data_IF_247929186249
#
_entry.id   IF_247929186249
#
_cell.length_a   1.000
_cell.length_b   1.000
_cell.length_c   1.000
_cell.angle_alpha   90.00
_cell.angle_beta   90.00
_cell.angle_gamma   90.00
#
_symmetry.space_group_name_H-M   'P 1'
#
loop_
_entity.id
_entity.type
_entity.pdbx_description
1 polymer ?
#
# COMPACT_ATOMS: atom_id res chain seq x y z
N UNK A 1 4.22 -16.54 -4.02
CA UNK A 1 3.52 -15.71 -3.64
C UNK A 1 3.48 -14.60 -4.09
N UNK A 2 2.36 -13.87 -4.14
CA UNK A 2 2.09 -12.40 -5.01
C UNK A 2 2.37 -11.66 -4.43
N UNK A 3 2.30 -11.50 -2.83
CA UNK A 3 2.46 -10.52 -1.78
C UNK A 3 3.30 -10.99 -0.57
N UNK A 4 4.54 -10.04 -0.66
CA UNK A 4 5.19 -10.59 0.70
C UNK A 4 4.85 -9.85 1.76
N UNK A 5 5.21 -9.45 3.04
CA UNK A 5 4.92 -8.38 3.91
C UNK A 5 6.20 -8.91 4.90
N UNK A 6 6.27 -7.51 5.03
CA UNK A 6 8.39 -7.36 6.10
C UNK A 6 8.25 -6.39 6.78
N UNK A 7 8.95 -6.54 7.80
CA UNK A 7 9.15 -5.46 8.81
C UNK A 7 10.67 -5.09 8.16
N UNK A 8 11.09 -3.27 7.86
CA UNK A 8 12.33 -2.98 7.61
C UNK A 8 12.44 -2.25 8.85
N UNK A 9 13.79 -2.94 9.63
CA UNK A 9 14.25 -3.10 11.16
C UNK A 9 14.85 -1.02 10.58
N UNK A 10 15.15 -1.21 9.56
CA UNK A 10 16.25 0.45 9.45
C UNK A 10 15.43 1.25 9.25
N UNK A 11 14.39 1.10 7.91
CA UNK A 11 13.41 2.35 8.09
C UNK A 11 12.30 2.46 8.68
N UNK A 12 11.93 1.34 9.90
CA UNK A 12 11.16 1.46 10.83
C UNK A 12 9.65 0.97 10.18
N UNK A 13 9.56 0.88 9.00
CA UNK A 13 8.04 0.45 8.05
C UNK A 13 7.92 -0.64 8.10
N UNK A 14 6.42 -1.03 7.93
CA UNK A 14 5.99 -2.46 7.10
C UNK A 14 6.00 -2.27 5.85
N UNK A 15 6.94 -3.42 5.32
CA UNK A 15 6.50 -3.06 3.51
C UNK A 15 5.88 -4.86 3.00
N UNK A 16 4.93 -3.96 1.81
CA UNK A 16 4.25 -5.10 1.36
C UNK A 16 5.07 -5.47 -0.02
N UNK A 17 5.36 -6.27 -0.94
CA UNK A 17 5.70 -6.51 -2.15
C UNK A 17 5.42 -7.52 -2.70
N UNK A 18 4.81 -6.31 -4.09
CA UNK A 18 4.03 -7.12 -5.09
C UNK A 18 4.43 -7.67 -6.11
N UNK A 19 4.38 -8.75 -6.35
CA UNK A 19 4.83 -9.48 -7.50
C UNK A 19 3.43 -10.31 -8.34
N UNK A 20 3.62 -9.55 -9.91
CA UNK A 20 2.24 -9.95 -10.50
C UNK A 20 1.23 -9.66 -10.23
N UNK A 21 0.15 -10.48 -10.49
CA UNK A 21 -1.47 -10.04 -10.38
C UNK A 21 -1.69 -11.16 -9.12
N UNK A 22 -2.63 -10.13 -8.66
CA UNK A 22 -3.20 -11.06 -7.15
C UNK A 22 -4.70 -10.84 -7.18
N UNK A 23 -5.21 -11.88 -6.39
CA UNK A 23 -6.51 -11.77 -6.03
C UNK A 23 -7.09 -10.96 -5.20
N UNK A 24 -8.43 -11.10 -5.14
CA UNK A 24 -8.91 -9.58 -3.63
C UNK A 24 -8.71 -10.94 -2.34
N UNK A 25 -8.60 -12.05 -2.50
CA UNK A 25 -8.50 -12.92 -1.24
C UNK A 25 -7.03 -12.26 -0.84
N UNK A 26 -5.81 -12.63 -1.99
CA UNK A 26 -4.62 -12.89 -1.73
C UNK A 26 -4.30 -11.06 -1.26
N UNK A 27 -4.54 -10.10 -1.62
CA UNK A 27 -4.44 -8.69 -0.97
C UNK A 27 -5.62 -8.61 -0.02
N UNK A 28 -6.31 -9.24 0.56
CA UNK A 28 -7.15 -8.80 1.80
C UNK A 28 -6.12 -9.94 3.07
N UNK A 29 -5.73 -10.79 2.61
CA UNK A 29 -4.74 -11.95 3.69
C UNK A 29 -3.42 -10.65 3.64
N UNK A 30 -3.15 -10.56 2.60
CA UNK A 30 -1.55 -10.00 2.51
C UNK A 30 -1.76 -7.98 3.75
N UNK A 31 -3.23 -7.44 3.28
CA UNK A 31 -3.40 -6.37 4.33
C UNK A 31 -3.65 -6.39 5.45
N UNK A 32 -4.16 -7.88 5.95
CA UNK A 32 -4.52 -8.02 7.33
C UNK A 32 -2.95 -8.47 8.13
N UNK A 33 -2.17 -8.74 7.31
CA UNK A 33 -0.82 -9.66 7.58
C UNK A 33 -0.07 -8.17 8.08
N UNK A 34 -0.03 -7.17 7.22
CA UNK A 34 0.73 -6.09 7.32
C UNK A 34 0.25 -5.18 8.28
N UNK A 35 -1.25 -5.01 8.56
CA UNK A 35 -1.66 -4.29 9.70
C UNK A 35 -1.08 -5.27 11.24
N UNK A 36 -1.14 -6.84 11.13
CA UNK A 36 -0.79 -7.37 12.45
C UNK A 36 0.52 -7.10 12.63
N UNK A 37 1.55 -7.35 11.62
CA UNK A 37 2.92 -7.06 11.87
C UNK A 37 3.08 -5.79 12.16
N UNK A 38 2.57 -4.49 11.76
CA UNK A 38 2.56 -3.22 12.26
C UNK A 38 1.76 -2.67 13.89
N UNK A 39 0.98 -3.47 13.62
CA UNK A 39 0.88 -3.69 15.42
C UNK A 39 1.89 -4.64 16.82
N UNK A 40 2.58 -5.43 16.05
CA UNK A 40 3.72 -6.07 16.63
C UNK A 40 4.54 -4.95 16.87
N UNK A 41 5.24 -4.56 15.45
CA UNK A 41 6.58 -3.46 15.44
C UNK A 41 6.16 -2.02 15.80
N UNK A 42 5.07 -1.97 16.59
CA UNK A 42 4.66 -0.22 16.90
C UNK A 42 5.04 0.50 15.55
N UNK A 43 4.27 0.16 14.62
CA UNK A 43 5.27 1.13 13.38
C UNK A 43 3.26 1.47 12.63
N UNK A 44 2.53 2.47 12.05
CA UNK A 44 1.99 3.20 11.51
C UNK A 44 2.65 3.47 10.07
N UNK A 45 3.52 3.13 9.66
CA UNK A 45 4.26 4.21 8.13
C UNK A 45 4.14 2.58 7.47
N UNK A 46 3.59 2.77 6.15
CA UNK A 46 3.46 1.48 5.24
C UNK A 46 4.06 1.50 4.10
N UNK A 47 5.50 0.98 3.37
CA UNK A 47 5.79 0.74 1.92
C UNK A 47 4.77 0.15 1.32
N UNK A 48 4.33 0.74 0.27
CA UNK A 48 3.75 -0.67 -0.82
C UNK A 48 4.75 -0.60 -2.36
N UNK A 49 5.24 -1.34 -2.74
CA UNK A 49 6.09 -1.68 -3.72
C UNK A 49 5.49 -2.61 -4.40
N UNK A 50 4.43 -1.62 -5.32
CA UNK A 50 3.83 -1.92 -6.69
C UNK A 50 4.32 -1.75 -7.92
N UNK A 51 5.97 -2.23 -7.78
CA UNK A 51 6.42 -2.20 -8.80
C UNK A 51 6.09 -2.81 -10.17
N UNK A 52 6.40 -4.24 -9.30
CA UNK A 52 5.89 -5.29 -10.40
C UNK A 52 4.90 -5.55 -10.39
N UNK A 53 3.70 -5.31 -9.96
CA UNK A 53 2.33 -5.40 -10.41
C UNK A 53 1.82 -5.54 -11.04
N UNK A 54 0.72 -6.50 -11.43
CA UNK A 54 0.23 -6.43 -12.84
C UNK A 54 -1.70 -5.64 -12.83
N UNK A 55 -2.02 -5.21 -13.90
CA UNK A 55 -3.60 -4.77 -13.59
C UNK A 55 -4.33 -5.97 -13.43
N UNK A 56 -5.05 -5.44 -12.27
CA UNK A 56 -6.43 -6.87 -12.36
C UNK A 56 -7.49 -5.96 -11.27
N UNK A 57 -8.74 -6.30 -11.26
CA UNK A 57 -9.92 -6.15 -10.55
C UNK A 57 -10.32 -5.34 -11.68
N UNK A 58 -11.54 -4.21 -10.82
CA UNK A 58 -11.74 -3.19 -11.50
C UNK A 58 -11.67 -2.00 -11.05
N UNK A 59 -12.25 -0.81 -11.29
CA UNK A 59 -12.54 0.21 -10.70
C UNK A 59 -13.46 0.71 -9.26
N UNK A 60 -14.15 -0.34 -9.37
CA UNK A 60 -15.15 -0.68 -8.43
C UNK A 60 -14.52 -1.20 -7.34
N UNK A 61 -13.16 -2.17 -7.81
CA UNK A 61 -12.86 -3.37 -6.56
C UNK A 61 -11.40 -1.90 -6.04
N UNK A 62 -10.86 -1.16 -6.89
CA UNK A 62 -9.73 -0.35 -6.00
C UNK A 62 -11.03 0.90 -5.38
N UNK A 63 -11.63 1.64 -5.39
CA UNK A 63 -12.88 2.23 -4.67
C UNK A 63 -12.92 1.19 -3.42
N UNK A 64 -13.42 0.09 -3.83
CA UNK A 64 -13.74 -0.34 -2.45
C UNK A 64 -12.46 -0.69 -1.41
N UNK A 65 -11.42 -0.89 -1.97
CA UNK A 65 -9.91 -0.96 -1.21
C UNK A 65 -9.75 0.32 -0.82
N UNK A 66 -10.36 1.67 -1.13
CA UNK A 66 -9.62 2.49 -0.53
C UNK A 66 -10.62 3.34 0.26
N UNK A 67 -12.12 2.62 0.28
CA UNK A 67 -13.24 2.45 1.39
C UNK A 67 -12.72 2.04 2.66
N UNK A 68 -12.54 0.84 2.29
CA UNK A 68 -11.83 -0.14 3.58
C UNK A 68 -10.67 0.51 4.26
N UNK A 69 -9.79 0.69 3.39
CA UNK A 69 -8.38 1.47 4.27
C UNK A 69 -8.72 2.73 4.95
N UNK A 70 -9.58 3.60 4.18
CA UNK A 70 -9.63 4.58 5.36
C UNK A 70 -10.99 4.80 6.27
N UNK A 71 -11.41 3.40 6.21
CA UNK A 71 -12.67 3.11 7.60
C UNK A 71 -11.69 2.55 8.73
N UNK A 72 -10.56 2.30 8.47
CA UNK A 72 -9.38 1.52 10.09
C UNK A 72 -9.38 2.68 11.27
N UNK A 73 -9.38 2.60 12.08
CA UNK A 73 -9.35 3.54 13.17
C UNK A 73 -7.96 4.56 12.93
N UNK A 74 -8.25 5.68 13.23
CA UNK A 74 -7.06 7.01 13.60
C UNK A 74 -5.15 6.45 14.22
N UNK A 75 -4.69 6.50 13.14
CA UNK A 75 -3.40 6.25 13.64
C UNK A 75 -3.03 4.55 13.56
N UNK A 76 -3.95 4.06 13.16
CA UNK A 76 -3.15 2.74 12.38
C UNK A 76 -2.63 2.91 11.02
N UNK A 77 -2.81 4.03 10.15
CA UNK A 77 -2.10 4.23 9.05
C UNK A 77 -2.12 5.71 9.01
N UNK A 78 -0.47 5.98 9.41
CA UNK A 78 -0.28 7.36 10.03
C UNK A 78 0.35 7.76 7.87
N UNK A 79 0.68 7.06 7.69
CA UNK A 79 1.43 7.12 6.44
C UNK A 79 1.66 6.11 5.07
N UNK A 80 1.06 6.24 3.68
CA UNK A 80 1.46 4.83 3.32
C UNK A 80 2.20 5.14 1.87
N UNK A 81 3.58 4.95 1.13
CA UNK A 81 3.55 5.24 0.00
C UNK A 81 3.90 4.00 -0.71
N UNK A 82 3.31 4.27 -1.84
CA UNK A 82 3.10 3.45 -2.94
C UNK A 82 4.40 3.73 -4.21
N UNK A 83 5.36 2.60 -4.16
CA UNK A 83 6.38 2.58 -5.53
C UNK A 83 5.25 2.01 -6.65
N UNK A 84 5.42 3.46 -7.70
CA UNK A 84 4.26 3.10 -8.83
C UNK A 84 4.67 2.00 -9.83
N UNK A 85 3.73 1.12 -9.98
CA UNK A 85 4.13 0.06 -10.95
C UNK A 85 4.85 0.41 -12.34
N UNK A 86 5.44 -0.44 -13.06
CA UNK A 86 5.99 -0.37 -14.58
C UNK A 86 5.25 -0.46 -15.61
N UNK A 87 4.16 -1.31 -14.65
CA UNK A 87 2.69 -1.42 -16.04
C UNK A 87 2.18 -0.26 -16.38
N UNK A 88 2.08 0.19 -17.06
CA UNK A 88 0.76 1.62 -17.59
C UNK A 88 -0.44 1.06 -16.84
N UNK A 89 -1.53 0.64 -17.20
CA UNK A 89 -2.61 0.21 -16.99
C UNK A 89 -2.36 -0.38 -15.46
N UNK A 90 -1.77 -0.89 -14.86
CA UNK A 90 -1.58 -0.64 -13.07
C UNK A 90 -0.90 0.67 -12.43
N UNK A 91 -0.17 1.34 -13.28
CA UNK A 91 -0.31 2.55 -12.65
C UNK A 91 -1.00 3.49 -12.44
N UNK A 92 -2.10 3.22 -13.37
CA UNK A 92 -3.34 4.15 -13.78
C UNK A 92 -3.99 3.78 -12.52
N UNK A 93 -4.38 2.46 -12.22
CA UNK A 93 -4.89 1.90 -11.02
C UNK A 93 -4.51 2.52 -9.80
N UNK A 94 -3.46 2.78 -9.17
CA UNK A 94 -2.88 3.06 -8.51
C UNK A 94 -2.93 4.34 -8.22
N UNK A 95 -2.91 5.22 -9.43
CA UNK A 95 -2.89 6.55 -9.57
C UNK A 95 -4.28 6.97 -9.04
N UNK A 96 -5.46 6.10 -9.65
CA UNK A 96 -6.80 6.15 -9.34
C UNK A 96 -7.08 5.92 -7.57
N UNK A 97 -6.40 4.77 -6.90
CA UNK A 97 -6.40 4.63 -5.81
C UNK A 97 -5.80 5.68 -4.58
N UNK A 98 -5.03 6.04 -5.22
CA UNK A 98 -4.41 7.35 -4.26
C UNK A 98 -5.46 8.58 -4.12
N UNK A 99 -5.97 8.77 -5.48
CA UNK A 99 -7.09 10.27 -5.27
C UNK A 99 -8.29 9.65 -4.31
N UNK A 100 -8.63 8.61 -5.00
CA UNK A 100 -9.82 7.87 -4.01
C UNK A 100 -9.68 7.88 -2.78
N UNK A 101 -8.41 7.36 -1.93
CA UNK A 101 -7.99 7.43 -0.87
C UNK A 101 -7.27 8.73 -0.05
N UNK A 102 -7.40 9.69 -0.83
CA UNK A 102 -6.83 11.26 0.08
C UNK A 102 -8.12 11.59 0.00
N UNK A 103 -8.92 11.75 -1.10
CA UNK A 103 -10.25 12.21 -0.99
C UNK A 103 -11.24 11.59 0.44
N UNK A 104 -10.66 10.16 1.25
CA UNK A 104 -11.55 9.97 2.15
C UNK A 104 -10.58 10.46 3.27
N UNK A 105 -9.54 10.85 3.26
CA UNK A 105 -8.80 11.45 4.71
C UNK A 105 -7.24 10.39 4.66
N UNK A 106 -7.35 9.24 3.65
CA UNK A 106 -6.28 8.57 3.90
C UNK A 106 -5.18 9.44 3.72
N UNK A 107 -3.71 9.22 3.98
CA UNK A 107 -2.41 9.62 3.48
C UNK A 107 -1.88 9.04 2.92
N UNK A 108 -1.93 8.99 1.34
CA UNK A 108 -1.09 7.76 0.33
C UNK A 108 -0.36 8.65 -0.13
N UNK A 109 0.82 8.35 -1.08
CA UNK A 109 1.34 9.47 -1.64
C UNK A 109 2.02 8.11 -2.88
N UNK A 110 2.03 8.46 -4.01
CA UNK A 110 2.95 7.24 -4.44
C UNK A 110 3.91 7.98 -5.40
N UNK A 111 5.37 7.34 -4.95
CA UNK A 111 7.05 7.55 -5.78
C UNK A 111 7.49 6.72 -6.65
N UNK A 112 8.22 7.21 -7.30
CA UNK A 112 8.64 6.11 -8.48
C UNK A 112 10.14 6.28 -7.64
N UNK A 113 10.56 6.50 -6.54
CA UNK A 113 12.48 6.26 -5.92
C UNK A 113 12.04 5.63 -4.47
N UNK A 114 12.13 4.62 -4.21
CA UNK A 114 12.28 3.90 -3.35
C UNK A 114 12.91 4.84 -1.74
N UNK A 115 13.65 5.20 -2.04
CA UNK A 115 14.78 6.12 -1.29
C UNK A 115 14.05 7.80 -0.87
N UNK A 116 13.14 8.11 -1.65
CA UNK A 116 11.89 9.28 -1.27
C UNK A 116 10.92 8.55 -0.59
N UNK A 117 10.54 7.65 -1.30
CA UNK A 117 9.24 7.43 -0.18
C UNK A 117 9.51 7.16 1.47
N UNK A 118 10.68 6.19 1.63
CA UNK A 118 11.41 6.17 2.68
C UNK A 118 11.50 7.16 3.89
N UNK A 119 12.45 8.23 3.06
CA UNK A 119 12.05 9.73 3.60
C UNK A 119 11.19 10.53 3.89
N UNK A 120 10.12 10.22 2.89
CA UNK A 120 8.70 11.26 3.50
C UNK A 120 8.01 10.09 4.54
N UNK A 121 8.38 8.81 4.55
CA UNK A 121 7.49 7.84 5.54
C UNK A 121 8.23 8.20 6.94
N UNK A 122 9.46 8.69 6.64
CA UNK A 122 9.89 9.02 8.05
C UNK A 122 9.78 10.40 8.79
N UNK A 123 9.45 11.29 8.28
CA UNK A 123 8.93 12.41 8.23
C UNK A 123 8.25 12.69 9.14
#
# INVERSE_FOLDING_TARGET
VPVTVRFDEAAGVVEMVYDGATTPTENDDAITRAGTLGAEMLSNRFLVDARMIEAGGTTFDVLALAEFLSSVPPGIIEREAILIPEEAAAADQMEFFETAARNRGLNVRLFDDRDEAIAWLAD
#
